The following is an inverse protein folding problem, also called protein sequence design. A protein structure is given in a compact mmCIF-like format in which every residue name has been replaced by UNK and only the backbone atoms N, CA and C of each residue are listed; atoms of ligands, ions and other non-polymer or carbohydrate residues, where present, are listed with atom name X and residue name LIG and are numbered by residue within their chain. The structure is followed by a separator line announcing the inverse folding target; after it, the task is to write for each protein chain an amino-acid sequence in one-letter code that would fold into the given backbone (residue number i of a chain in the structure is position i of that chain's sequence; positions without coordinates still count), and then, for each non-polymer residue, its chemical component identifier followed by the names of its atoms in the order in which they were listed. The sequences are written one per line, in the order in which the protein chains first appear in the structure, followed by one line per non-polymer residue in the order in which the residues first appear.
data_IF_680558825302
#
_entry.id   IF_680558825302
#
_cell.length_a   1.000
_cell.length_b   1.000
_cell.length_c   1.000
_cell.angle_alpha   90.00
_cell.angle_beta   90.00
_cell.angle_gamma   90.00
#
_symmetry.space_group_name_H-M   'P 1'
#
loop_
_entity.id
_entity.type
_entity.pdbx_description
1 polymer ?
#
# COMPACT_ATOMS: atom_id res chain seq x y z
N UNK A 1 19.30 0.87 37.53
CA UNK A 1 19.38 -1.05 37.33
C UNK A 1 17.57 -1.21 37.48
N UNK A 2 17.43 -2.51 36.86
CA UNK A 2 16.25 -3.40 37.03
C UNK A 2 16.62 -5.00 37.11
N UNK A 3 15.87 -4.99 38.04
CA UNK A 3 15.87 -6.29 38.13
C UNK A 3 14.75 -6.80 38.01
N UNK A 4 14.28 -8.37 37.23
CA UNK A 4 13.65 -9.32 37.02
C UNK A 4 13.13 -10.78 37.64
N UNK A 5 12.48 -11.00 38.35
CA UNK A 5 12.05 -11.90 39.23
C UNK A 5 10.70 -12.50 38.80
N UNK A 6 10.20 -13.77 39.38
CA UNK A 6 9.09 -13.96 39.36
C UNK A 6 7.82 -13.71 40.74
N UNK A 7 8.93 -13.60 41.64
CA UNK A 7 8.25 -13.36 43.09
C UNK A 7 8.36 -12.15 43.40
N UNK A 8 7.47 -11.37 43.81
CA UNK A 8 7.60 -10.41 44.45
C UNK A 8 8.16 -10.32 45.96
N UNK A 9 7.98 -10.86 46.38
CA UNK A 9 8.94 -11.31 48.11
C UNK A 9 10.52 -11.19 47.97
N UNK A 10 10.58 -11.68 46.88
CA UNK A 10 12.16 -12.36 46.98
C UNK A 10 12.96 -10.73 46.11
N UNK A 11 11.69 -9.98 45.16
CA UNK A 11 12.31 -8.25 44.68
C UNK A 11 12.63 -7.64 46.09
N UNK A 12 11.68 -7.48 47.21
CA UNK A 12 11.56 -6.81 48.56
C UNK A 12 12.54 -7.33 49.13
N UNK A 13 12.81 -8.36 49.43
CA UNK A 13 14.57 -9.18 50.29
C UNK A 13 15.99 -8.42 49.73
N UNK A 14 15.58 -8.81 47.86
CA UNK A 14 16.57 -8.12 47.10
C UNK A 14 16.95 -6.89 47.30
N UNK A 15 16.24 -5.29 47.69
CA UNK A 15 15.75 -4.52 47.78
C UNK A 15 16.28 -3.66 49.39
N UNK A 16 16.26 -4.36 50.01
CA UNK A 16 16.73 -4.35 51.18
C UNK A 16 18.66 -4.78 50.65
N UNK A 17 18.48 -5.73 50.55
CA UNK A 17 20.05 -6.36 50.56
C UNK A 17 20.77 -5.54 49.61
N UNK A 18 20.59 -4.82 48.55
CA UNK A 18 20.98 -3.78 47.73
C UNK A 18 21.28 -2.49 48.35
N UNK A 19 20.02 -1.89 49.28
CA UNK A 19 20.15 -0.95 49.90
C UNK A 19 21.68 -0.66 51.45
N UNK A 20 21.57 -1.82 52.04
CA UNK A 20 22.31 -1.85 52.93
C UNK A 20 23.79 -2.13 52.20
N UNK A 21 23.59 -2.95 51.18
CA UNK A 21 25.45 -2.92 50.61
C UNK A 21 25.92 -1.80 49.94
N UNK A 22 24.62 -1.12 49.26
CA UNK A 22 25.12 0.55 48.77
C UNK A 22 25.53 1.74 50.20
N UNK A 23 25.12 1.34 51.12
CA UNK A 23 25.04 2.25 51.97
C UNK A 23 26.35 2.09 52.88
N UNK A 24 25.83 0.70 53.38
CA UNK A 24 27.38 0.23 54.34
C UNK A 24 28.64 0.52 53.29
N UNK A 25 28.99 0.18 52.71
CA UNK A 25 29.92 -0.80 51.65
C UNK A 25 30.45 0.67 51.16
N UNK A 26 29.62 1.07 50.32
CA UNK A 26 29.45 2.23 48.97
C UNK A 26 29.69 3.59 49.43
N UNK A 27 28.47 4.09 50.70
CA UNK A 27 28.26 5.32 50.57
C UNK A 27 27.49 5.89 50.02
N UNK A 28 26.65 5.11 49.36
CA UNK A 28 25.13 5.47 48.16
C UNK A 28 24.46 5.39 48.73
N UNK A 29 23.15 6.27 48.00
CA UNK A 29 21.60 6.25 49.22
C UNK A 29 21.07 5.64 47.39
N UNK A 30 19.87 4.83 47.84
CA UNK A 30 19.20 4.65 46.88
C UNK A 30 18.07 5.65 46.72
N UNK A 31 17.84 6.05 45.60
CA UNK A 31 16.71 6.93 45.06
C UNK A 31 15.38 6.78 45.43
N UNK A 32 14.96 7.42 45.66
CA UNK A 32 13.44 6.73 46.70
C UNK A 32 12.37 7.02 46.04
N UNK A 33 12.19 6.96 44.34
CA UNK A 33 11.50 6.92 43.50
C UNK A 33 11.70 5.04 42.61
N UNK A 34 12.24 4.47 43.03
CA UNK A 34 12.30 3.21 42.93
C UNK A 34 11.07 2.28 43.48
N UNK A 35 10.62 1.41 42.67
CA UNK A 35 9.25 0.80 42.18
C UNK A 35 9.25 -0.23 41.99
N UNK A 36 8.64 -1.55 42.99
CA UNK A 36 8.54 -3.23 43.00
C UNK A 36 7.01 -3.06 42.13
N UNK A 37 7.29 -3.51 40.38
CA UNK A 37 5.67 -3.43 40.07
C UNK A 37 5.45 -4.82 38.77
N UNK A 38 4.06 -5.00 38.71
CA UNK A 38 4.08 -6.17 37.58
C UNK A 38 4.34 -5.61 36.36
N UNK A 39 5.36 -6.78 35.68
CA UNK A 39 5.44 -5.83 33.92
C UNK A 39 4.50 -5.77 33.31
N UNK A 40 3.23 -6.38 33.36
CA UNK A 40 1.83 -6.29 32.57
C UNK A 40 1.31 -4.98 32.54
N UNK A 41 1.52 -4.46 33.75
CA UNK A 41 0.27 -3.12 34.17
C UNK A 41 1.08 -1.95 33.41
N UNK A 42 2.80 -1.81 33.51
CA UNK A 42 2.53 -0.72 32.99
C UNK A 42 4.18 -0.23 31.77
N UNK A 43 5.20 -1.80 31.94
CA UNK A 43 6.01 -1.68 30.73
C UNK A 43 7.85 -1.53 31.61
N UNK A 44 8.00 -2.20 31.17
CA UNK A 44 9.76 -1.08 32.07
C UNK A 44 10.31 -0.16 31.13
N UNK A 45 10.52 0.77 31.72
CA UNK A 45 10.80 2.15 31.28
C UNK A 45 12.61 1.93 31.22
N UNK A 46 13.27 1.36 30.06
CA UNK A 46 14.71 1.78 30.47
C UNK A 46 15.05 1.82 29.08
N UNK A 47 16.35 2.97 29.45
CA UNK A 47 17.36 3.34 27.94
C UNK A 47 16.49 4.00 27.03
N UNK A 48 15.12 4.61 27.79
CA UNK A 48 14.71 5.43 26.27
C UNK A 48 13.36 4.62 26.10
N UNK A 49 13.14 3.40 26.44
CA UNK A 49 11.77 2.41 25.56
C UNK A 49 11.51 1.95 26.66
N UNK A 50 10.13 1.67 26.41
CA UNK A 50 9.21 0.92 27.44
C UNK A 50 8.60 -0.46 26.79
N UNK A 51 9.32 -1.47 27.64
CA UNK A 51 9.42 -2.73 27.35
C UNK A 51 7.97 -3.21 27.81
N UNK A 52 7.21 -3.94 26.91
CA UNK A 52 6.14 -5.28 27.78
C UNK A 52 6.63 -6.45 26.49
N UNK A 53 5.39 -7.57 27.12
CA UNK A 53 5.51 -8.83 26.67
C UNK A 53 5.47 -9.19 25.33
N UNK A 54 4.85 -7.90 24.71
CA UNK A 54 4.76 -8.46 23.17
C UNK A 54 5.19 -7.11 22.19
N UNK A 55 5.67 -6.39 22.83
CA UNK A 55 6.17 -5.12 21.99
C UNK A 55 6.91 -4.34 22.97
N UNK A 56 7.59 -3.38 21.88
CA UNK A 56 8.69 -2.30 22.89
C UNK A 56 7.88 -0.74 22.18
N UNK A 57 7.75 0.10 22.64
CA UNK A 57 7.30 1.26 22.45
C UNK A 57 8.61 2.76 22.94
N UNK A 58 8.69 3.36 22.21
CA UNK A 58 9.62 4.59 22.45
C UNK A 58 8.84 5.73 23.29
N UNK A 59 9.40 6.11 24.37
CA UNK A 59 9.79 6.70 25.62
C UNK A 59 8.89 8.48 24.57
N UNK A 60 7.97 8.65 25.33
CA UNK A 60 7.15 10.28 25.17
C UNK A 60 7.88 11.25 24.76
N UNK A 61 8.98 11.39 25.49
CA UNK A 61 10.14 12.45 25.44
C UNK A 61 10.67 12.44 24.18
N UNK A 62 11.34 11.09 23.45
CA UNK A 62 12.13 10.83 22.46
C UNK A 62 11.19 10.88 21.18
N UNK A 63 10.14 10.52 20.90
CA UNK A 63 9.07 11.16 19.84
C UNK A 63 8.83 12.02 20.02
N UNK A 64 8.02 13.31 20.90
CA UNK A 64 8.35 14.56 21.07
C UNK A 64 9.72 15.42 20.65
N UNK A 65 10.97 14.78 20.68
CA UNK A 65 12.06 15.30 20.37
C UNK A 65 12.42 14.90 19.05
N UNK A 66 11.91 14.04 18.32
CA UNK A 66 12.46 13.76 17.03
C UNK A 66 11.56 14.61 16.21
N UNK A 67 9.68 14.45 16.66
CA UNK A 67 8.94 15.86 16.12
C UNK A 67 9.53 17.50 15.87
N UNK A 68 10.19 17.27 17.17
CA UNK A 68 10.69 18.81 17.26
C UNK A 68 11.72 19.60 16.56
N UNK A 69 12.49 18.24 16.02
CA UNK A 69 13.58 18.55 15.63
C UNK A 69 13.37 18.49 14.13
N UNK A 70 12.25 17.62 13.77
CA UNK A 70 11.78 17.44 12.35
C UNK A 70 11.24 19.09 11.76
N UNK A 71 10.47 19.61 12.80
CA UNK A 71 9.53 20.89 12.53
C UNK A 71 10.29 22.03 12.58
N UNK A 72 11.49 22.09 13.31
CA UNK A 72 12.61 22.86 13.12
C UNK A 72 13.03 23.54 12.65
N UNK A 73 13.80 22.01 11.31
CA UNK A 73 14.07 22.01 10.21
C UNK A 73 13.21 22.47 8.73
N UNK A 74 12.63 21.89 9.19
CA UNK A 74 11.29 22.13 8.02
C UNK A 74 10.96 23.69 7.56
N UNK A 75 10.80 24.42 9.28
CA UNK A 75 10.56 26.03 8.81
C UNK A 75 12.16 26.22 8.61
N UNK A 76 12.81 25.60 8.83
CA UNK A 76 13.93 26.18 8.14
C UNK A 76 14.33 26.30 6.59
N UNK A 77 13.24 25.42 5.82
CA UNK A 77 13.46 25.37 4.34
C UNK A 77 13.87 24.37 3.54
N UNK A 78 14.94 23.27 4.52
CA UNK A 78 15.44 22.26 4.39
C UNK A 78 14.89 21.21 3.97
N UNK A 79 15.48 20.10 2.76
CA UNK A 79 14.68 19.61 1.88
C UNK A 79 14.80 18.34 3.01
N UNK A 80 14.25 17.23 2.55
CA UNK A 80 13.49 16.24 3.34
C UNK A 80 15.04 15.50 3.33
N UNK A 81 15.37 15.05 2.14
CA UNK A 81 17.04 14.08 2.56
C UNK A 81 17.50 14.59 3.44
N UNK A 82 18.25 16.21 3.65
CA UNK A 82 18.92 17.20 4.87
C UNK A 82 18.80 16.73 6.19
N UNK A 83 16.99 16.85 6.16
CA UNK A 83 16.05 16.48 7.28
C UNK A 83 16.70 15.11 8.06
N UNK A 84 16.47 14.23 6.83
CA UNK A 84 16.46 12.49 6.84
C UNK A 84 18.37 12.41 7.49
N UNK A 85 18.91 12.84 6.98
CA UNK A 85 20.20 12.67 7.08
C UNK A 85 20.77 13.22 9.07
N UNK A 86 20.29 14.59 8.77
CA UNK A 86 19.95 15.37 10.47
C UNK A 86 19.25 14.30 11.28
N UNK A 87 18.44 13.68 10.88
CA UNK A 87 17.50 13.55 12.46
C UNK A 87 17.75 11.29 12.19
N UNK A 88 19.16 11.25 11.70
CA UNK A 88 19.00 10.05 11.05
C UNK A 88 19.64 9.19 12.74
N UNK A 89 20.29 9.26 13.15
CA UNK A 89 20.55 9.00 15.13
C UNK A 89 19.29 8.70 15.78
N UNK A 90 18.22 9.69 15.23
CA UNK A 90 17.13 9.23 16.45
C UNK A 90 15.74 8.36 15.56
N UNK A 91 16.11 8.71 14.17
CA UNK A 91 15.28 7.79 13.35
C UNK A 91 15.75 6.41 13.76
N UNK A 92 17.39 6.00 13.84
CA UNK A 92 17.81 4.82 14.04
C UNK A 92 17.48 4.13 15.58
N UNK A 93 17.34 4.80 16.50
CA UNK A 93 16.70 4.81 17.31
C UNK A 93 15.28 4.47 17.26
N UNK A 94 14.37 4.79 16.40
CA UNK A 94 12.64 4.78 16.42
C UNK A 94 12.53 3.37 15.74
N UNK A 95 13.82 2.41 15.12
CA UNK A 95 13.87 1.49 14.15
C UNK A 95 13.74 0.28 15.13
N UNK A 96 13.94 0.74 16.31
CA UNK A 96 13.96 -0.41 17.36
C UNK A 96 12.91 -0.43 18.29
N UNK A 97 11.88 0.12 17.99
CA UNK A 97 10.27 0.20 18.36
C UNK A 97 9.85 -0.16 17.60
N UNK A 98 8.48 -0.35 17.92
CA UNK A 98 7.14 -0.01 17.42
C UNK A 98 6.52 1.27 17.05
N UNK A 99 7.36 1.51 15.98
CA UNK A 99 6.88 3.30 15.13
C UNK A 99 6.99 3.54 14.08
N UNK A 100 7.13 2.17 13.29
CA UNK A 100 6.64 1.83 11.69
C UNK A 100 5.22 3.47 11.16
N UNK A 101 4.41 3.30 11.74
CA UNK A 101 3.46 4.34 11.42
C UNK A 101 3.44 6.08 11.75
N UNK A 102 4.63 6.13 12.86
CA UNK A 102 5.00 6.97 13.79
C UNK A 102 5.50 8.06 12.30
N UNK A 103 6.67 6.86 11.75
CA UNK A 103 8.37 7.28 10.87
C UNK A 103 7.32 7.43 9.81
N UNK A 104 6.75 6.59 9.13
CA UNK A 104 5.73 7.39 7.86
C UNK A 104 5.06 8.37 8.00
N UNK A 105 4.10 9.02 9.11
CA UNK A 105 3.77 10.13 9.42
C UNK A 105 4.66 11.52 9.00
N UNK A 106 5.61 11.37 9.77
CA UNK A 106 7.00 12.01 9.54
C UNK A 106 7.78 12.09 7.89
N UNK A 107 7.39 11.24 7.43
CA UNK A 107 8.05 10.92 5.79
C UNK A 107 9.44 10.59 5.69
N UNK A 108 9.82 10.28 7.02
CA UNK A 108 11.37 9.88 7.32
C UNK A 108 11.64 7.97 6.68
N UNK A 109 10.64 7.38 6.49
CA UNK A 109 11.03 5.94 5.76
C UNK A 109 11.60 5.89 4.77
N UNK A 110 12.18 7.13 3.65
CA UNK A 110 12.90 7.27 2.74
C UNK A 110 12.19 6.63 1.42
N UNK A 111 11.07 6.11 1.56
CA UNK A 111 10.44 5.40 0.63
C UNK A 111 9.28 6.62 0.28
N UNK A 112 9.20 6.78 -1.23
CA UNK A 112 8.21 7.40 -2.10
C UNK A 112 7.39 6.74 -2.28
N UNK A 113 6.00 7.08 -2.29
CA UNK A 113 4.66 6.15 -2.71
C UNK A 113 5.14 5.63 -4.41
N UNK A 114 4.16 4.95 -4.19
CA UNK A 114 4.44 4.45 -5.94
C UNK A 114 3.91 4.85 -6.62
N UNK A 115 2.61 5.66 -5.97
CA UNK A 115 1.89 6.47 -6.94
C UNK A 115 2.73 8.19 -7.27
N UNK A 116 3.31 8.43 -6.51
CA UNK A 116 4.60 9.57 -6.63
C UNK A 116 5.66 9.14 -7.69
N UNK A 117 5.92 7.73 -7.97
CA UNK A 117 6.91 7.59 -8.95
C UNK A 117 6.37 6.82 -10.47
N UNK A 118 5.18 6.43 -9.93
CA UNK A 118 4.52 6.15 -11.13
C UNK A 118 4.05 7.01 -12.25
N UNK A 119 5.05 7.41 -13.28
CA UNK A 119 4.83 8.45 -13.99
C UNK A 119 3.56 8.13 -15.58
N UNK A 120 3.48 7.08 -14.89
CA UNK A 120 2.40 6.56 -16.33
C UNK A 120 1.54 5.72 -15.82
N UNK A 121 0.03 5.73 -15.59
CA UNK A 121 -1.07 5.57 -15.20
C UNK A 121 -1.04 4.47 -16.41
N UNK A 122 -1.89 3.04 -16.58
CA UNK A 122 -1.47 2.20 -17.28
C UNK A 122 -2.59 2.92 -18.68
N UNK A 123 -2.07 2.45 -19.63
CA UNK A 123 -2.35 2.97 -21.48
C UNK A 123 -3.76 3.02 -21.24
N UNK A 124 -4.86 2.08 -21.14
CA UNK A 124 -5.86 1.80 -20.40
C UNK A 124 -6.47 1.67 -19.01
N UNK A 125 -7.76 2.23 -18.95
CA UNK A 125 -8.58 2.17 -17.71
C UNK A 125 -9.71 1.35 -17.74
N UNK A 126 -9.89 -0.03 -16.92
CA UNK A 126 -11.31 -0.17 -16.87
C UNK A 126 -11.21 -1.88 -16.37
N UNK A 127 -12.45 -2.49 -15.70
CA UNK A 127 -12.31 -4.03 -15.52
C UNK A 127 -11.75 -4.92 -16.72
N UNK A 128 -10.95 -5.48 -16.53
CA UNK A 128 -10.50 -6.87 -17.34
C UNK A 128 -12.00 -7.92 -17.17
N UNK A 129 -12.04 -8.29 -19.14
CA UNK A 129 -13.19 -8.72 -18.88
C UNK A 129 -12.62 -9.94 -20.47
N UNK A 130 -13.36 -10.70 -20.32
CA UNK A 130 -12.89 -12.04 -20.85
C UNK A 130 -13.61 -11.75 -22.76
N UNK A 131 -13.07 -12.09 -23.44
CA UNK A 131 -14.06 -11.76 -24.72
C UNK A 131 -15.12 -11.76 -25.14
N UNK A 132 -15.31 -13.52 -24.71
CA UNK A 132 -16.80 -14.34 -24.36
C UNK A 132 -17.81 -13.54 -23.39
N UNK A 133 -17.59 -12.97 -23.14
CA UNK A 133 -18.48 -11.98 -21.67
C UNK A 133 -18.68 -11.15 -22.24
N UNK A 134 -18.35 -10.60 -23.78
CA UNK A 134 -18.56 -9.28 -24.51
C UNK A 134 -19.37 -9.83 -25.77
N UNK A 135 -19.45 -10.66 -26.42
CA UNK A 135 -20.25 -11.21 -26.87
C UNK A 135 -21.25 -10.89 -27.44
N UNK A 136 -22.12 -10.13 -28.49
CA UNK A 136 -23.46 -10.03 -29.06
C UNK A 136 -24.26 -8.53 -27.96
N UNK A 137 -23.21 -8.08 -27.13
CA UNK A 137 -23.42 -7.23 -26.16
C UNK A 137 -23.37 -5.86 -27.43
N UNK A 138 -23.85 -4.68 -26.74
CA UNK A 138 -23.36 -3.33 -27.65
C UNK A 138 -22.38 -2.68 -26.93
N UNK A 139 -21.39 -2.58 -27.48
CA UNK A 139 -20.41 -1.66 -26.73
C UNK A 139 -19.90 -0.34 -27.12
N UNK A 140 -19.37 0.35 -26.59
CA UNK A 140 -18.80 1.93 -27.03
C UNK A 140 -17.34 1.47 -27.09
N UNK A 141 -16.74 1.52 -27.92
CA UNK A 141 -14.96 1.21 -28.66
C UNK A 141 -14.33 2.57 -27.93
N UNK A 142 -13.76 3.01 -27.00
CA UNK A 142 -12.72 4.42 -26.71
C UNK A 142 -11.40 3.96 -27.23
N UNK A 143 -11.10 3.20 -27.23
CA UNK A 143 -9.65 2.90 -27.93
C UNK A 143 -8.98 1.33 -27.99
N UNK A 144 -8.13 1.31 -28.64
CA UNK A 144 -7.14 0.27 -28.70
C UNK A 144 -5.66 0.12 -29.01
N UNK A 145 -5.11 -0.59 -28.26
CA UNK A 145 -3.52 -0.34 -28.58
C UNK A 145 -3.01 -1.97 -28.37
N UNK A 146 -2.04 -2.10 -29.58
CA UNK A 146 -1.36 -3.42 -30.01
C UNK A 146 0.12 -3.58 -29.20
N UNK A 147 0.36 -4.52 -28.40
CA UNK A 147 1.34 -5.05 -27.72
C UNK A 147 2.05 -6.55 -27.83
N UNK A 148 3.18 -6.69 -27.71
CA UNK A 148 3.78 -8.13 -28.36
C UNK A 148 3.59 -8.68 -27.42
N UNK A 149 2.74 -10.20 -27.86
CA UNK A 149 2.08 -11.38 -26.84
C UNK A 149 3.63 -11.89 -26.19
N UNK A 150 3.84 -12.28 -24.90
CA UNK A 150 4.15 -13.28 -24.47
C UNK A 150 3.99 -14.73 -24.74
N UNK A 151 2.93 -14.99 -25.28
CA UNK A 151 2.93 -16.00 -25.89
C UNK A 151 2.81 -16.61 -26.97
N UNK A 152 2.82 -15.84 -27.85
CA UNK A 152 2.25 -15.92 -29.43
C UNK A 152 3.58 -15.00 -29.96
N UNK A 153 3.94 -15.78 -31.28
CA UNK A 153 4.32 -14.49 -31.92
C UNK A 153 4.23 -13.54 -32.92
N UNK A 154 2.67 -13.67 -33.02
CA UNK A 154 1.77 -12.34 -32.89
C UNK A 154 1.43 -11.37 -32.09
N UNK A 155 0.84 -9.92 -32.71
CA UNK A 155 0.43 -8.69 -31.40
C UNK A 155 -1.18 -9.77 -30.84
N UNK A 156 -1.07 -8.87 -29.39
CA UNK A 156 -2.02 -8.79 -29.07
C UNK A 156 -2.93 -7.42 -29.09
N UNK A 157 -4.04 -7.69 -29.15
CA UNK A 157 -5.17 -6.35 -29.46
C UNK A 157 -5.45 -6.29 -27.84
N UNK A 158 -5.13 -5.33 -27.19
CA UNK A 158 -6.17 -4.82 -26.02
C UNK A 158 -7.31 -3.40 -26.93
N UNK A 159 -7.95 -3.92 -26.31
CA UNK A 159 -9.19 -2.91 -26.86
C UNK A 159 -9.99 -2.63 -25.31
N UNK A 160 -10.20 -0.94 -25.42
CA UNK A 160 -11.15 -0.46 -24.18
C UNK A 160 -12.46 -0.06 -24.62
N UNK A 161 -13.24 -0.44 -24.10
CA UNK A 161 -14.58 0.27 -24.34
C UNK A 161 -15.50 0.15 -23.22
N UNK A 162 -16.81 0.78 -23.69
CA UNK A 162 -18.03 0.91 -22.48
C UNK A 162 -19.19 -0.04 -22.62
N UNK A 163 -19.91 -0.33 -21.63
CA UNK A 163 -20.68 -1.45 -22.21
C UNK A 163 -21.89 -1.21 -20.95
N UNK A 164 -22.86 -1.32 -20.82
CA UNK A 164 -23.79 -0.98 -20.43
C UNK A 164 -23.83 -2.57 -18.91
N UNK A 165 -23.84 -1.99 -17.98
CA UNK A 165 -24.23 -2.60 -16.77
C UNK A 165 -25.06 -2.37 -15.77
N UNK A 166 -25.92 -3.31 -15.25
CA UNK A 166 -27.27 -3.29 -14.16
C UNK A 166 -26.21 -3.05 -12.76
N UNK A 167 -25.82 -1.80 -12.32
CA UNK A 167 -25.01 -1.47 -11.31
C UNK A 167 -26.10 -1.48 -10.53
N UNK A 168 -26.32 -3.07 -9.26
CA UNK A 168 -26.97 -2.67 -8.38
C UNK A 168 -26.99 -1.87 -7.03
N UNK A 169 -27.65 -0.82 -6.68
CA UNK A 169 -26.99 -0.02 -5.55
C UNK A 169 -27.66 -0.79 -4.58
N UNK A 170 -27.21 -0.91 -2.94
CA UNK A 170 -27.75 -1.35 -2.20
C UNK A 170 -28.95 -0.87 -1.34
N UNK A 171 -29.75 0.28 -2.36
CA UNK A 171 -31.21 0.31 -2.09
C UNK A 171 -32.40 -0.21 -2.94
N UNK A 172 -32.08 -1.10 -3.60
CA UNK A 172 -32.96 -1.82 -4.41
C UNK A 172 -33.34 -1.02 -6.14
N UNK A 173 -32.92 0.24 -6.43
CA UNK A 173 -32.64 0.82 -7.55
C UNK A 173 -32.07 0.68 -8.50
N UNK A 174 -32.09 -0.31 -9.49
CA UNK A 174 -31.48 -0.76 -10.64
C UNK A 174 -31.03 0.39 -11.37
N UNK A 175 -29.97 0.81 -11.57
CA UNK A 175 -29.07 2.11 -12.21
C UNK A 175 -28.61 1.54 -13.71
N UNK A 176 -28.99 1.36 -15.33
CA UNK A 176 -28.14 1.01 -15.94
C UNK A 176 -27.03 2.36 -16.59
N UNK A 177 -25.59 1.72 -16.32
CA UNK A 177 -24.33 2.72 -16.06
C UNK A 177 -23.45 2.46 -17.50
N UNK A 178 -22.90 2.90 -18.04
CA UNK A 178 -21.70 2.94 -18.88
C UNK A 178 -20.36 2.75 -18.03
N UNK A 179 -19.88 1.06 -17.66
CA UNK A 179 -19.07 1.26 -17.27
C UNK A 179 -17.51 0.40 -18.35
N UNK A 180 -16.64 1.31 -18.02
CA UNK A 180 -15.09 0.77 -18.67
C UNK A 180 -14.49 0.12 -18.47
N UNK A 181 -14.32 -1.08 -19.28
CA UNK A 181 -13.87 -2.24 -19.57
C UNK A 181 -12.63 -2.57 -20.53
N UNK A 182 -11.71 -3.05 -20.34
CA UNK A 182 -10.65 -3.71 -20.98
C UNK A 182 -10.71 -5.18 -21.64
N UNK A 183 -10.88 -5.48 -22.67
CA UNK A 183 -10.36 -6.94 -23.71
C UNK A 183 -9.18 -7.53 -23.97
N UNK A 184 -8.92 -8.11 -23.54
CA UNK A 184 -7.13 -8.51 -24.75
C UNK A 184 -7.51 -9.86 -25.14
N UNK A 185 -7.21 -9.97 -26.88
CA UNK A 185 -7.25 -10.81 -27.89
C UNK A 185 -6.31 -10.52 -28.66
N UNK A 186 -5.78 -12.13 -29.21
CA UNK A 186 -4.80 -12.22 -30.39
C UNK A 186 -5.46 -12.18 -31.45
N UNK A 187 -6.94 -12.18 -31.45
CA UNK A 187 -7.44 -12.02 -33.07
C UNK A 187 -7.21 -11.27 -34.34
N UNK A 188 -6.66 -12.19 -35.17
CA UNK A 188 -6.14 -10.95 -36.17
C UNK A 188 -6.65 -10.50 -36.68
N UNK A 189 -8.10 -11.26 -36.91
CA UNK A 189 -9.12 -10.56 -37.41
C UNK A 189 -9.94 -8.92 -36.74
N UNK A 190 -9.86 -9.05 -35.91
CA UNK A 190 -10.21 -7.76 -35.15
C UNK A 190 -8.84 -6.78 -35.58
N UNK A 191 -7.99 -7.38 -35.52
CA UNK A 191 -6.43 -6.30 -35.49
C UNK A 191 -6.93 -5.50 -37.00
N UNK A 192 -7.14 -6.15 -37.93
CA UNK A 192 -7.05 -6.20 -38.93
C UNK A 192 -8.27 -5.45 -39.40
N UNK A 193 -9.41 -5.59 -38.76
CA UNK A 193 -10.48 -4.50 -38.64
C UNK A 193 -10.40 -3.12 -38.28
N UNK A 194 -9.63 -2.43 -37.02
CA UNK A 194 -9.08 -1.82 -36.05
C UNK A 194 -7.24 -0.97 -36.97
N UNK A 195 -7.20 -2.17 -37.99
CA UNK A 195 -6.01 -1.17 -38.34
C UNK A 195 -6.39 -0.24 -39.75
N UNK A 196 -6.15 1.13 -39.25
CA UNK A 196 -6.63 1.62 -40.47
C UNK A 196 -8.02 3.19 -39.75
N UNK A 197 -8.38 3.10 -38.66
CA UNK A 197 -9.12 3.82 -38.10
C UNK A 197 -8.24 4.82 -37.09
N UNK A 198 -8.70 6.31 -37.51
CA UNK A 198 -7.69 6.88 -37.06
C UNK A 198 -8.70 7.82 -35.58
N UNK A 199 -7.49 7.48 -34.48
CA UNK A 199 -7.97 7.84 -32.84
C UNK A 199 -9.09 9.16 -33.14
N UNK A 200 -9.16 10.02 -34.55
CA UNK A 200 -10.60 11.26 -34.33
C UNK A 200 -11.90 10.41 -34.50
N UNK A 201 -11.81 9.11 -34.89
CA UNK A 201 -13.08 8.29 -35.07
C UNK A 201 -13.52 7.71 -33.87
N UNK A 202 -12.82 7.18 -32.88
CA UNK A 202 -13.56 7.07 -31.78
C UNK A 202 -13.86 8.14 -30.67
N UNK A 203 -14.84 7.77 -29.87
CA UNK A 203 -15.76 6.53 -30.25
C UNK A 203 -16.92 6.24 -30.60
N UNK A 204 -16.89 5.03 -31.23
CA UNK A 204 -18.41 4.34 -31.84
C UNK A 204 -18.70 3.07 -31.05
N UNK A 205 -20.49 2.89 -31.67
CA UNK A 205 -20.78 1.44 -31.30
C UNK A 205 -20.10 0.37 -32.30
N UNK A 206 -20.08 -0.47 -31.63
CA UNK A 206 -19.95 -1.85 -32.41
C UNK A 206 -20.68 -3.14 -30.78
N UNK A 207 -20.69 -4.19 -31.78
CA UNK A 207 -20.98 -5.26 -31.49
C UNK A 207 -20.11 -6.45 -31.60
N UNK A 208 -19.55 -7.66 -31.22
CA UNK A 208 -18.09 -8.32 -31.13
C UNK A 208 -19.31 -9.68 -31.20
N UNK A 209 -19.00 -10.22 -32.31
CA UNK A 209 -19.53 -11.73 -33.15
C UNK A 209 -18.81 -12.80 -32.90
N UNK A 210 -19.00 -13.75 -32.58
CA UNK A 210 -18.26 -14.84 -32.52
C UNK A 210 -18.73 -15.77 -33.92
N UNK A 211 -17.98 -15.99 -35.10
CA UNK A 211 -18.10 -16.16 -36.20
C UNK A 211 -17.75 -18.34 -36.32
N UNK A 212 -18.75 -19.16 -36.19
CA UNK A 212 -17.87 -20.12 -36.34
C UNK A 212 -17.36 -20.46 -37.68
N UNK A 213 -16.14 -21.42 -38.32
CA UNK A 213 -15.41 -21.58 -39.33
C UNK A 213 -15.63 -23.54 -39.36
N UNK A 214 -15.18 -24.27 -40.10
CA UNK A 214 -14.99 -25.58 -40.42
C UNK A 214 -13.59 -25.97 -39.83
N UNK A 215 -14.43 -27.45 -39.12
CA UNK A 215 -13.15 -27.66 -38.16
C UNK A 215 -13.20 -26.86 -36.65
N UNK A 216 -13.51 -26.58 -35.75
CA UNK A 216 -13.92 -25.77 -34.50
C UNK A 216 -13.26 -24.66 -34.83
N UNK A 217 -12.87 -24.52 -35.81
CA UNK A 217 -12.04 -22.70 -35.34
C UNK A 217 -13.34 -21.64 -35.33
N UNK A 218 -12.77 -20.46 -34.56
CA UNK A 218 -13.55 -19.26 -35.01
C UNK A 218 -12.89 -18.18 -35.42
N UNK A 219 -13.66 -16.71 -35.59
CA UNK A 219 -13.03 -16.42 -35.59
C UNK A 219 -13.89 -15.03 -34.91
N UNK A 220 -13.49 -13.58 -34.53
CA UNK A 220 -14.03 -12.35 -33.93
C UNK A 220 -14.55 -11.30 -34.86
N UNK A 221 -15.88 -10.98 -35.54
CA UNK A 221 -15.47 -9.96 -36.17
C UNK A 221 -16.19 -8.85 -35.35
N UNK A 222 -16.57 -7.22 -35.84
CA UNK A 222 -16.94 -5.89 -35.20
C UNK A 222 -17.81 -6.22 -36.12
N UNK A 223 -19.24 -6.04 -36.05
CA UNK A 223 -20.39 -5.43 -36.41
C UNK A 223 -20.91 -4.61 -36.38
N UNK A 224 -22.69 -3.98 -36.94
CA UNK A 224 -22.88 -2.52 -36.17
C UNK A 224 -23.84 -3.38 -35.78
N UNK A 225 -24.11 -2.50 -34.54
CA UNK A 225 -24.99 -2.57 -33.40
C UNK A 225 -26.62 -2.85 -34.23
N UNK A 226 -26.76 -2.12 -35.28
CA UNK A 226 -28.10 -2.59 -35.53
C UNK A 226 -28.61 -3.71 -37.04
N UNK A 227 -27.21 -4.29 -37.33
CA UNK A 227 -27.26 -6.22 -38.18
C UNK A 227 -27.67 -6.90 -37.43
#
# INVERSE_FOLDING_TARGET
MVVLHSSKEFLHGLLVYINHYLSNERKLTLKSNYQVFPVQARGIDFAGYIFYHTHIRARKKNKQGLIRKVLALRKQGRSQEEIRLETASRVGFMIHCNSRHFLKTLNMTGMKKFSEVAKTQGKFEGSKLHIDEVLDKIIKLLAYGLTDSKHNADKCLTIQYEMQENTGQADGTTTTDWVKHITFTGSKSLVNQLEGIEAADFPFTAKIIKQPLARGKCFYKFVDPDE
#
